data_IF_763195038690
#
_entry.id   IF_763195038690
#
_cell.length_a   1.000
_cell.length_b   1.000
_cell.length_c   1.000
_cell.angle_alpha   90.00
_cell.angle_beta   90.00
_cell.angle_gamma   90.00
#
_symmetry.space_group_name_H-M   'P 1'
#
loop_
_entity.id
_entity.type
_entity.pdbx_description
1 polymer ?
#
# COMPACT_ATOMS: atom_id res chain seq x y z
N UNK A 1 22.38 18.50 28.18
CA UNK A 1 21.34 17.90 28.38
C UNK A 1 21.46 16.59 28.51
N UNK A 2 21.34 15.29 29.61
CA UNK A 2 21.31 13.93 29.12
C UNK A 2 19.97 14.07 28.65
N UNK A 3 19.45 12.64 27.61
CA UNK A 3 18.47 12.20 27.34
C UNK A 3 18.04 11.03 29.03
N UNK A 4 16.45 11.05 28.90
CA UNK A 4 15.91 10.39 30.38
C UNK A 4 16.25 9.03 29.83
N UNK A 5 16.06 8.52 31.10
CA UNK A 5 15.97 7.08 30.95
C UNK A 5 14.89 6.76 30.01
N UNK A 6 15.27 5.44 29.87
CA UNK A 6 14.23 4.35 29.34
C UNK A 6 12.52 4.32 29.93
N UNK A 7 11.65 3.98 29.88
CA UNK A 7 10.80 3.86 30.40
C UNK A 7 10.46 2.44 31.57
N UNK A 8 10.17 2.26 32.80
CA UNK A 8 10.79 1.03 33.29
C UNK A 8 9.94 -0.17 33.17
N UNK A 9 9.32 0.06 32.29
CA UNK A 9 8.43 -1.47 32.08
C UNK A 9 9.26 -2.16 30.46
N UNK A 10 10.43 -1.47 30.24
CA UNK A 10 11.29 -2.37 29.07
C UNK A 10 12.03 -3.54 29.93
N UNK A 11 12.00 -3.60 31.14
CA UNK A 11 12.63 -4.44 31.83
C UNK A 11 11.97 -5.78 32.04
N UNK A 12 10.32 -5.51 31.59
CA UNK A 12 9.69 -6.89 31.18
C UNK A 12 9.49 -7.39 30.24
N UNK A 13 10.30 -7.28 29.57
CA UNK A 13 10.27 -8.04 27.83
C UNK A 13 11.51 -8.19 27.56
N UNK A 14 11.93 -9.50 28.28
CA UNK A 14 12.91 -10.08 28.38
C UNK A 14 12.45 -11.61 27.23
N UNK A 15 13.53 -11.96 26.56
CA UNK A 15 13.39 -13.04 26.00
C UNK A 15 12.56 -14.54 26.87
N UNK A 16 12.48 -14.46 28.20
CA UNK A 16 11.85 -15.53 28.69
C UNK A 16 10.27 -15.37 28.72
N UNK A 17 10.35 -13.77 28.81
CA UNK A 17 8.66 -13.26 29.08
C UNK A 17 7.95 -13.25 27.78
N UNK A 18 8.73 -13.26 26.96
CA UNK A 18 8.38 -12.95 25.43
C UNK A 18 7.99 -14.62 25.11
N UNK A 19 8.27 -15.83 24.97
CA UNK A 19 8.50 -17.34 24.67
C UNK A 19 6.83 -17.30 25.91
N UNK A 20 7.02 -16.81 26.92
CA UNK A 20 5.77 -17.11 28.28
C UNK A 20 4.68 -16.57 27.88
N UNK A 21 4.66 -15.79 26.95
CA UNK A 21 3.65 -14.80 26.77
C UNK A 21 2.98 -13.67 28.03
N UNK A 22 3.97 -13.55 28.96
CA UNK A 22 3.66 -12.62 30.26
C UNK A 22 4.09 -11.35 30.09
N UNK A 23 4.74 -10.87 29.16
CA UNK A 23 4.73 -9.42 28.72
C UNK A 23 3.57 -8.40 29.06
N UNK A 24 3.81 -7.48 30.04
CA UNK A 24 2.76 -6.60 30.03
C UNK A 24 2.24 -6.00 28.59
N UNK A 25 0.71 -5.56 28.70
CA UNK A 25 0.28 -4.85 27.36
C UNK A 25 0.77 -3.50 27.35
N UNK A 26 1.01 -3.02 26.01
CA UNK A 26 1.53 -1.80 26.07
C UNK A 26 -0.25 -0.70 26.41
N UNK A 27 0.61 0.20 27.07
CA UNK A 27 -0.69 0.86 27.75
C UNK A 27 -1.71 1.68 26.75
N UNK A 28 -3.06 1.75 27.51
CA UNK A 28 -4.44 2.40 26.55
C UNK A 28 -3.91 3.29 25.93
N UNK A 29 -3.97 3.72 24.60
CA UNK A 29 -3.87 4.84 24.21
C UNK A 29 -4.77 5.89 24.79
N UNK A 30 -4.30 6.95 25.01
CA UNK A 30 -4.15 8.33 25.51
C UNK A 30 -5.77 8.99 24.43
N UNK A 31 -6.87 9.23 24.75
CA UNK A 31 -8.17 9.93 24.14
C UNK A 31 -7.65 11.19 24.54
N UNK A 32 -6.82 11.95 25.04
CA UNK A 32 -6.37 13.52 25.23
C UNK A 32 -4.95 13.67 25.34
N UNK A 33 -4.39 13.92 24.47
CA UNK A 33 -3.04 13.98 24.33
C UNK A 33 -2.23 15.26 24.39
N UNK A 34 -0.85 15.84 24.80
CA UNK A 34 -0.70 16.75 24.51
C UNK A 34 0.54 16.63 23.29
N UNK A 35 0.78 17.37 22.14
CA UNK A 35 1.56 17.32 20.99
C UNK A 35 2.24 18.84 20.83
N UNK A 36 3.74 19.41 20.67
CA UNK A 36 4.42 20.57 20.49
C UNK A 36 3.48 21.74 21.51
N UNK A 37 3.34 21.14 22.74
CA UNK A 37 2.53 22.42 23.98
C UNK A 37 0.86 22.19 23.75
N UNK A 38 0.03 22.07 23.06
CA UNK A 38 -1.17 21.97 22.43
C UNK A 38 -1.57 20.88 22.61
N UNK A 39 -3.12 20.91 23.05
CA UNK A 39 -3.84 19.82 23.54
C UNK A 39 -4.72 19.12 22.81
N UNK A 40 -4.73 17.97 22.51
CA UNK A 40 -5.76 17.05 21.23
C UNK A 40 -6.67 16.14 21.80
N UNK A 41 -7.58 16.56 21.52
CA UNK A 41 -8.55 15.63 21.94
C UNK A 41 -9.00 14.40 20.16
N UNK A 42 -9.28 13.03 20.35
CA UNK A 42 -9.30 12.34 19.28
C UNK A 42 -10.89 12.80 19.34
N UNK A 43 -11.78 12.81 20.18
CA UNK A 43 -13.42 13.49 20.02
C UNK A 43 -13.81 14.10 19.26
N UNK A 44 -12.87 15.12 19.26
CA UNK A 44 -12.92 16.60 18.02
C UNK A 44 -12.74 16.50 16.92
N UNK A 45 -13.30 17.11 15.90
CA UNK A 45 -12.15 17.71 14.47
C UNK A 45 -10.89 17.39 14.29
N UNK A 46 -10.16 17.01 13.97
CA UNK A 46 -8.80 17.08 13.77
C UNK A 46 -7.87 18.33 13.46
N UNK A 47 -9.22 19.72 12.59
CA UNK A 47 -9.14 21.05 12.67
C UNK A 47 -10.07 21.35 13.78
N UNK A 48 -9.98 22.11 14.28
CA UNK A 48 -10.24 23.05 15.06
C UNK A 48 -10.99 24.17 13.96
N UNK A 49 -12.30 24.75 14.41
CA UNK A 49 -12.78 25.53 13.25
C UNK A 49 -12.73 27.24 13.61
N UNK A 50 -12.23 28.06 12.39
CA UNK A 50 -11.62 29.50 12.78
C UNK A 50 -12.71 30.07 13.69
N UNK A 51 -14.04 29.84 13.78
CA UNK A 51 -14.76 30.40 14.99
C UNK A 51 -14.54 30.12 16.44
N UNK A 52 -13.94 28.71 16.61
CA UNK A 52 -13.43 28.36 18.10
C UNK A 52 -12.56 28.58 18.05
N UNK A 53 -11.62 29.42 17.48
CA UNK A 53 -10.07 30.13 17.08
C UNK A 53 -10.22 31.76 17.59
N UNK A 54 -11.53 32.43 17.67
CA UNK A 54 -12.06 33.62 17.75
C UNK A 54 -11.53 34.04 16.36
N UNK A 55 -11.38 33.42 15.78
CA UNK A 55 -10.69 34.11 13.95
C UNK A 55 -12.02 33.98 13.09
N UNK A 56 -11.88 35.21 12.05
CA UNK A 56 -13.23 35.52 11.26
C UNK A 56 -12.89 34.68 9.84
N UNK A 57 -13.63 33.90 10.01
CA UNK A 57 -14.37 33.21 8.55
C UNK A 57 -14.53 33.85 7.56
N UNK A 58 -13.70 33.93 6.23
CA UNK A 58 -14.07 34.50 4.88
C UNK A 58 -14.50 33.46 3.55
N UNK A 59 -14.61 32.03 4.12
CA UNK A 59 -14.88 31.40 3.19
C UNK A 59 -16.47 30.66 3.44
N UNK A 60 -17.50 30.20 2.40
CA UNK A 60 -18.36 29.88 2.20
C UNK A 60 -18.65 28.40 2.96
N UNK A 61 -19.65 27.68 3.15
CA UNK A 61 -20.10 26.28 3.29
C UNK A 61 -19.25 25.51 2.30
N UNK A 62 -17.89 24.76 2.48
CA UNK A 62 -17.41 23.94 1.96
C UNK A 62 -18.62 22.68 2.13
N UNK A 63 -19.05 21.66 1.15
CA UNK A 63 -19.19 20.63 0.75
C UNK A 63 -18.69 19.74 -0.17
N UNK A 64 -17.97 20.36 -1.09
CA UNK A 64 -17.14 19.42 -2.26
C UNK A 64 -15.63 19.76 -2.53
N UNK A 65 -14.39 18.63 -2.64
CA UNK A 65 -12.98 19.51 -3.46
C UNK A 65 -13.14 20.67 -4.45
N UNK A 66 -14.31 20.33 -5.26
CA UNK A 66 -14.38 21.76 -5.89
C UNK A 66 -14.37 23.24 -5.02
N UNK A 67 -15.54 23.63 -4.58
CA UNK A 67 -15.90 24.09 -3.41
C UNK A 67 -14.40 25.04 -2.75
N UNK A 68 -13.30 23.76 -2.10
CA UNK A 68 -12.44 24.34 -1.69
C UNK A 68 -11.42 24.79 -2.47
N UNK A 69 -11.64 24.14 -3.42
CA UNK A 69 -10.61 24.83 -4.66
C UNK A 69 -10.94 25.95 -4.92
N UNK A 70 -12.11 26.69 -5.00
CA UNK A 70 -12.57 27.63 -6.30
C UNK A 70 -12.28 28.79 -4.57
N UNK A 71 -12.66 28.37 -3.48
CA UNK A 71 -12.52 29.55 -2.13
C UNK A 71 -10.67 29.72 -1.96
N UNK A 72 -9.80 28.68 -2.25
CA UNK A 72 -8.68 29.09 -2.39
C UNK A 72 -7.89 29.86 -3.42
N UNK A 73 -8.42 29.40 -4.24
CA UNK A 73 -8.21 30.70 -5.43
C UNK A 73 -9.00 32.18 -5.31
N UNK A 74 -9.93 32.52 -4.40
CA UNK A 74 -10.78 33.83 -4.09
C UNK A 74 -9.38 33.95 -3.04
N UNK A 75 -9.30 33.47 -1.95
CA UNK A 75 -8.55 33.98 -1.27
C UNK A 75 -6.83 34.26 -1.21
N UNK A 76 -6.50 33.48 -2.17
CA UNK A 76 -4.88 33.68 -2.94
C UNK A 76 -5.22 35.12 -3.63
N UNK A 77 -6.26 35.72 -4.70
CA UNK A 77 -6.48 36.62 -4.85
C UNK A 77 -6.38 37.61 -4.11
N UNK A 78 -7.38 37.67 -3.35
CA UNK A 78 -7.83 38.37 -1.86
C UNK A 78 -6.40 38.92 -1.21
N UNK A 79 -5.56 37.73 -0.83
CA UNK A 79 -4.12 38.32 -0.18
C UNK A 79 -3.22 39.14 -1.11
N UNK A 80 -3.41 38.84 -2.32
CA UNK A 80 -2.56 38.99 -3.29
C UNK A 80 -2.37 41.06 -3.10
N UNK A 81 -3.79 41.23 -3.67
CA UNK A 81 -4.44 42.46 -3.48
C UNK A 81 -4.33 43.00 -1.96
N UNK A 82 -4.74 42.56 -0.66
CA UNK A 82 -4.03 43.28 0.44
C UNK A 82 -2.35 43.20 0.50
N UNK A 83 -2.21 42.49 0.00
CA UNK A 83 -0.23 42.76 0.13
C UNK A 83 0.00 43.74 -0.70
N UNK A 84 -0.80 44.29 -1.95
CA UNK A 84 -0.28 45.26 -2.86
C UNK A 84 -0.73 46.66 -1.66
N UNK A 85 -1.80 46.94 -1.49
CA UNK A 85 -2.38 47.69 -0.91
C UNK A 85 -2.06 47.55 0.68
N UNK A 86 -1.01 46.99 1.02
CA UNK A 86 -0.17 47.35 2.12
C UNK A 86 1.15 47.58 1.61
N UNK A 87 1.53 47.24 0.41
CA UNK A 87 2.97 47.82 -0.25
C UNK A 87 2.48 49.20 -0.64
N UNK A 88 1.53 49.46 -1.10
CA UNK A 88 1.14 51.06 -1.58
C UNK A 88 0.51 51.85 -0.34
N UNK A 89 0.46 51.67 0.58
CA UNK A 89 0.31 52.13 2.04
C UNK A 89 1.50 52.52 2.27
N UNK A 90 2.72 51.31 2.37
CA UNK A 90 3.99 51.93 2.74
C UNK A 90 4.83 52.21 2.46
N UNK A 91 4.55 52.83 0.92
CA UNK A 91 5.45 53.75 -0.07
C UNK A 91 5.02 55.37 -0.34
N UNK A 92 3.33 55.39 0.11
CA UNK A 92 2.24 56.57 0.48
C UNK A 92 2.84 57.50 1.58
N UNK A 93 2.53 55.96 2.43
CA UNK A 93 2.32 56.34 4.43
C UNK A 93 3.48 56.35 5.20
N UNK A 94 3.77 57.07 6.20
CA UNK A 94 4.63 56.68 7.41
C UNK A 94 4.37 55.24 7.90
N UNK A 95 4.92 54.07 8.16
CA UNK A 95 5.35 52.51 8.27
C UNK A 95 4.53 52.42 10.10
N UNK A 96 4.45 53.94 10.37
CA UNK A 96 3.88 53.63 12.00
C UNK A 96 2.41 54.16 12.31
N UNK A 97 1.78 54.08 10.88
CA UNK A 97 0.27 54.88 10.79
C UNK A 97 -0.70 53.42 11.71
N UNK A 98 -1.80 54.02 12.25
CA UNK A 98 -2.47 52.98 12.99
C UNK A 98 -3.57 52.36 11.33
N UNK A 99 -3.06 53.01 10.37
CA UNK A 99 -3.71 52.19 8.83
C UNK A 99 -2.74 51.08 8.30
N UNK A 100 -1.47 51.18 8.48
CA UNK A 100 -0.97 50.14 8.08
C UNK A 100 -0.64 48.80 9.05
N UNK A 101 -1.23 49.28 10.19
CA UNK A 101 -1.42 48.20 11.14
C UNK A 101 -2.40 47.46 11.17
N UNK A 102 -3.76 47.85 11.14
CA UNK A 102 -4.92 47.43 10.32
C UNK A 102 -4.96 46.35 9.36
N UNK A 103 -3.94 46.83 8.32
CA UNK A 103 -4.23 46.29 7.25
C UNK A 103 -2.94 45.21 7.33
N UNK A 104 -1.68 44.91 8.24
CA UNK A 104 -1.10 43.83 8.26
C UNK A 104 -1.98 42.93 9.20
N UNK A 105 -3.22 43.20 10.20
CA UNK A 105 -3.67 42.41 10.67
C UNK A 105 -4.86 42.11 9.74
N UNK A 106 -5.51 42.47 8.87
CA UNK A 106 -6.48 41.73 7.97
C UNK A 106 -5.52 41.05 7.21
N UNK A 107 -4.29 41.16 6.80
CA UNK A 107 -3.65 40.36 6.24
C UNK A 107 -3.15 38.82 6.12
N UNK A 108 -2.75 39.46 7.73
CA UNK A 108 -2.77 38.08 9.11
C UNK A 108 -4.41 36.94 9.11
N UNK A 109 -5.20 37.73 8.68
CA UNK A 109 -6.31 36.91 9.12
C UNK A 109 -6.85 35.99 7.51
N UNK A 110 -6.62 36.74 6.50
CA UNK A 110 -6.90 35.99 5.17
C UNK A 110 -5.61 34.75 5.26
N UNK A 111 -4.08 35.11 5.59
CA UNK A 111 -3.41 33.50 5.84
C UNK A 111 -3.97 32.78 6.84
N UNK A 112 -4.27 32.89 7.74
CA UNK A 112 -4.98 31.78 8.91
C UNK A 112 -6.18 31.08 8.00
N UNK A 113 -7.48 31.45 7.10
CA UNK A 113 -8.24 31.20 6.93
C UNK A 113 -7.64 30.76 5.55
N UNK A 114 -6.39 30.91 4.95
CA UNK A 114 -5.99 30.20 3.73
C UNK A 114 -5.13 28.80 4.13
N UNK A 115 -4.62 29.11 5.37
CA UNK A 115 -3.89 27.99 5.98
C UNK A 115 -4.93 26.70 6.76
N UNK A 116 -6.37 27.47 6.84
CA UNK A 116 -7.03 26.65 7.52
C UNK A 116 -7.48 25.45 6.39
N UNK A 117 -8.03 26.06 5.33
CA UNK A 117 -8.52 25.24 4.05
C UNK A 117 -7.81 24.58 3.41
N UNK A 118 -6.21 24.66 3.79
CA UNK A 118 -5.22 23.58 2.79
C UNK A 118 -5.04 22.70 3.95
N UNK A 119 -5.44 22.93 5.20
CA UNK A 119 -5.35 21.63 6.80
C UNK A 119 -6.41 20.79 6.05
N UNK A 120 -7.80 21.37 5.66
CA UNK A 120 -9.07 20.44 5.24
C UNK A 120 -8.36 19.46 4.39
N UNK A 121 -7.86 20.48 3.15
CA UNK A 121 -7.78 19.91 2.07
C UNK A 121 -6.22 18.12 1.84
N UNK A 122 -5.90 18.67 3.11
CA UNK A 122 -4.82 17.72 3.56
C UNK A 122 -5.35 16.05 3.27
N UNK A 123 -6.27 16.26 4.08
CA UNK A 123 -7.11 14.53 4.59
C UNK A 123 -7.70 14.15 2.72
N UNK A 124 -8.25 15.23 1.89
CA UNK A 124 -8.39 14.45 0.38
C UNK A 124 -7.25 14.46 -0.34
N UNK A 125 -6.08 14.95 -0.24
CA UNK A 125 -4.83 14.90 -1.21
C UNK A 125 -4.55 13.75 -0.43
N UNK A 126 -4.07 13.41 0.72
CA UNK A 126 -3.91 11.90 1.49
C UNK A 126 -4.95 10.95 0.56
N UNK A 127 -6.36 10.79 0.39
CA UNK A 127 -6.97 9.45 -0.13
C UNK A 127 -6.49 9.36 -1.52
N UNK A 128 -6.64 10.59 -1.89
CA UNK A 128 -6.25 10.55 -3.33
C UNK A 128 -4.18 9.88 -3.84
N UNK A 129 -3.78 10.21 -3.01
CA UNK A 129 -2.46 9.74 -2.74
C UNK A 129 -2.44 8.22 -2.57
N UNK A 130 -3.11 7.25 -1.66
CA UNK A 130 -3.60 6.18 -1.37
C UNK A 130 -4.23 5.54 -2.88
N UNK A 131 -5.09 6.37 -3.08
CA UNK A 131 -5.44 5.49 -4.11
C UNK A 131 -4.32 5.14 -5.35
N UNK A 132 -3.32 6.68 -5.35
CA UNK A 132 -2.76 6.29 -7.09
C UNK A 132 -1.80 5.61 -6.31
N UNK A 133 -1.33 4.89 -4.90
CA UNK A 133 -0.03 3.98 -4.63
C UNK A 133 -1.16 3.12 -5.00
N UNK A 134 -1.82 2.60 -4.81
CA UNK A 134 -2.78 1.06 -5.09
C UNK A 134 -3.00 0.94 -6.28
N UNK A 135 -2.92 2.18 -7.18
CA UNK A 135 -3.70 1.87 -8.51
C UNK A 135 -1.68 1.06 -9.19
N UNK A 136 -0.60 1.65 -8.67
CA UNK A 136 0.87 1.73 -8.75
C UNK A 136 0.95 -0.21 -8.57
N UNK A 137 0.18 -0.35 -7.46
CA UNK A 137 1.00 -1.15 -7.37
C UNK A 137 0.04 -2.49 -7.69
N UNK A 138 -1.06 -2.29 -7.53
CA UNK A 138 -2.04 -3.12 -8.80
C UNK A 138 -1.02 -3.57 -10.65
N UNK A 139 -0.90 -2.22 -10.84
CA UNK A 139 -0.28 -2.21 -12.30
C UNK A 139 1.21 -2.97 -11.84
N UNK A 140 1.98 -2.63 -10.76
CA UNK A 140 3.54 -3.88 -10.39
C UNK A 140 3.03 -5.39 -10.81
N UNK A 141 1.69 -5.55 -9.91
CA UNK A 141 1.20 -7.40 -9.92
C UNK A 141 0.90 -7.90 -11.02
N UNK A 142 0.03 -7.31 -11.83
CA UNK A 142 0.21 -7.45 -13.39
C UNK A 142 1.18 -7.47 -14.17
N UNK A 143 1.92 -6.36 -14.25
CA UNK A 143 4.04 -7.06 -14.95
C UNK A 143 4.15 -8.06 -14.47
N UNK A 144 4.55 -8.60 -13.24
CA UNK A 144 4.73 -9.51 -12.31
C UNK A 144 4.06 -10.54 -13.17
N UNK A 145 2.81 -10.47 -12.59
CA UNK A 145 2.44 -11.85 -12.94
C UNK A 145 2.21 -12.22 -14.70
N UNK A 146 2.58 -11.42 -15.56
CA UNK A 146 2.72 -11.15 -16.56
C UNK A 146 4.39 -11.42 -17.46
N UNK A 147 5.27 -11.37 -16.61
CA UNK A 147 6.57 -11.92 -16.63
C UNK A 147 6.31 -13.43 -16.02
N UNK A 148 6.11 -13.84 -15.26
CA UNK A 148 5.48 -15.02 -14.61
C UNK A 148 5.24 -16.21 -15.45
N UNK A 149 3.90 -15.66 -16.54
CA UNK A 149 2.97 -16.59 -17.23
C UNK A 149 4.35 -17.05 -18.59
N UNK A 150 4.61 -15.52 -18.98
CA UNK A 150 5.89 -16.15 -20.19
C UNK A 150 7.29 -16.86 -19.32
N UNK A 151 7.76 -16.67 -18.47
CA UNK A 151 8.29 -17.51 -17.97
C UNK A 151 8.42 -19.17 -17.56
N UNK A 152 6.88 -19.41 -17.45
CA UNK A 152 6.43 -20.51 -17.31
C UNK A 152 6.03 -20.99 -18.62
N UNK A 153 5.64 -20.29 -19.69
CA UNK A 153 5.52 -20.58 -21.27
C UNK A 153 6.74 -21.11 -21.60
N UNK A 154 8.19 -20.87 -21.14
CA UNK A 154 9.40 -20.63 -22.02
C UNK A 154 9.65 -21.81 -20.99
N UNK A 155 10.04 -22.30 -20.18
CA UNK A 155 9.93 -23.30 -19.49
C UNK A 155 8.94 -25.01 -19.93
N UNK A 156 8.21 -24.88 -20.28
CA UNK A 156 7.50 -25.93 -20.80
C UNK A 156 7.84 -26.08 -22.49
N UNK A 157 7.93 -24.76 -22.97
CA UNK A 157 8.67 -25.08 -24.33
C UNK A 157 9.91 -25.50 -24.06
N UNK A 158 11.23 -25.37 -23.57
CA UNK A 158 12.11 -26.04 -23.21
C UNK A 158 11.82 -27.36 -23.07
N UNK A 159 10.97 -27.58 -22.21
CA UNK A 159 10.57 -29.34 -21.58
C UNK A 159 10.02 -30.11 -22.33
N UNK A 160 8.95 -29.13 -23.73
CA UNK A 160 8.88 -30.34 -24.93
C UNK A 160 9.83 -30.60 -25.75
N UNK A 161 10.57 -29.54 -26.07
CA UNK A 161 11.64 -29.49 -26.94
C UNK A 161 12.90 -30.79 -26.30
N UNK A 162 13.22 -30.87 -25.14
CA UNK A 162 13.68 -31.59 -24.28
C UNK A 162 13.10 -33.03 -24.67
N UNK A 163 12.07 -33.49 -24.41
CA UNK A 163 11.49 -34.38 -24.62
C UNK A 163 11.46 -34.51 -25.85
N UNK A 164 11.04 -34.51 -26.92
CA UNK A 164 11.14 -34.64 -28.25
C UNK A 164 12.74 -34.92 -28.92
N UNK A 165 13.12 -34.13 -28.21
CA UNK A 165 15.03 -34.59 -28.64
C UNK A 165 15.46 -35.35 -27.84
N UNK A 166 14.87 -36.16 -26.73
CA UNK A 166 15.26 -37.64 -25.90
C UNK A 166 14.21 -38.56 -26.51
N UNK A 167 13.21 -38.51 -27.44
CA UNK A 167 12.42 -39.40 -28.09
C UNK A 167 13.24 -40.21 -29.41
N UNK A 168 14.16 -39.71 -29.50
CA UNK A 168 15.31 -40.44 -30.53
C UNK A 168 16.24 -41.18 -29.43
N UNK A 169 15.75 -42.83 -29.38
CA UNK A 169 16.63 -43.19 -28.41
C UNK A 169 15.84 -44.39 -27.56
N UNK A 170 14.50 -44.13 -27.63
CA UNK A 170 13.62 -44.99 -26.86
C UNK A 170 13.54 -46.53 -28.01
N UNK A 171 14.32 -46.70 -29.15
CA UNK A 171 14.10 -47.79 -29.95
C UNK A 171 14.68 -49.11 -29.82
N UNK A 172 15.40 -48.44 -29.31
CA UNK A 172 16.92 -49.99 -28.97
C UNK A 172 17.14 -50.34 -27.12
N UNK A 173 15.57 -49.95 -26.09
CA UNK A 173 15.66 -51.12 -24.93
C UNK A 173 14.35 -52.11 -25.34
N UNK A 174 15.39 -53.06 -25.60
CA UNK A 174 14.30 -54.83 -26.09
C UNK A 174 13.98 -54.48 -24.84
N UNK A 175 13.30 -55.14 -23.88
CA UNK A 175 12.64 -55.34 -22.92
C UNK A 175 13.14 -57.03 -22.63
N UNK A 176 13.67 -57.16 -21.68
CA UNK A 176 14.17 -58.63 -21.58
C UNK A 176 12.88 -59.81 -21.58
N UNK A 177 12.65 -60.69 -22.31
CA UNK A 177 11.52 -61.27 -21.59
C UNK A 177 11.50 -61.93 -20.89
N UNK A 178 10.11 -61.63 -19.79
CA UNK A 178 10.59 -62.56 -18.42
C UNK A 178 10.85 -63.77 -18.32
N UNK A 179 11.40 -64.07 -17.11
CA UNK A 179 12.12 -65.90 -17.22
C UNK A 179 10.91 -65.96 -16.93
N UNK A 180 10.64 -67.83 -17.90
CA UNK A 180 9.55 -68.74 -17.94
C UNK A 180 10.33 -69.15 -16.52
N UNK A 181 9.06 -69.11 -15.33
CA UNK A 181 8.84 -70.02 -14.15
C UNK A 181 9.31 -71.34 -14.34
N UNK A 182 9.95 -71.99 -13.82
CA UNK A 182 10.53 -73.26 -13.52
C UNK A 182 9.37 -73.85 -12.55
N UNK A 183 8.78 -75.22 -13.09
CA UNK A 183 7.46 -75.96 -12.21
C UNK A 183 7.75 -76.30 -11.26
N UNK A 184 8.13 -75.21 -9.75
CA UNK A 184 8.46 -75.61 -8.54
C UNK A 184 8.25 -74.49 -7.62
N UNK A 185 8.36 -73.24 -8.01
CA UNK A 185 8.34 -72.18 -6.98
C UNK A 185 7.39 -71.45 -6.90
N UNK A 186 6.42 -71.23 -5.69
CA UNK A 186 5.43 -70.49 -5.41
C UNK A 186 5.86 -68.80 -5.22
N UNK A 187 5.89 -68.04 -6.11
CA UNK A 187 6.09 -66.56 -5.91
C UNK A 187 4.25 -66.39 -6.13
N UNK A 188 4.04 -65.03 -4.73
CA UNK A 188 2.82 -64.78 -4.69
C UNK A 188 2.29 -63.58 -5.54
N UNK A 189 1.09 -64.54 -6.74
CA UNK A 189 0.98 -63.87 -7.80
C UNK A 189 0.27 -62.59 -7.74
N UNK A 190 0.43 -61.49 -7.28
CA UNK A 190 -0.87 -60.11 -7.38
C UNK A 190 0.25 -59.07 -7.82
N UNK A 191 1.79 -58.85 -7.38
CA UNK A 191 2.46 -57.83 -7.48
C UNK A 191 2.72 -57.48 -8.85
N UNK A 192 3.81 -58.71 -9.49
CA UNK A 192 4.38 -58.73 -10.42
C UNK A 192 3.94 -58.79 -11.83
N UNK A 193 2.56 -58.89 -11.77
CA UNK A 193 2.28 -59.43 -12.83
C UNK A 193 1.07 -57.36 -13.33
N UNK A 194 0.52 -56.66 -12.20
CA UNK A 194 0.08 -55.39 -12.04
C UNK A 194 1.20 -54.58 -13.06
N UNK A 195 2.18 -54.52 -12.27
CA UNK A 195 3.26 -53.78 -12.99
C UNK A 195 3.90 -53.53 -14.50
N UNK A 196 3.92 -54.62 -15.12
CA UNK A 196 4.04 -54.76 -16.33
C UNK A 196 2.40 -54.85 -17.22
N UNK A 197 1.95 -54.70 -16.60
CA UNK A 197 0.56 -54.05 -17.34
C UNK A 197 0.17 -52.82 -17.70
N UNK A 198 0.77 -52.13 -16.69
CA UNK A 198 0.30 -50.22 -16.40
C UNK A 198 1.53 -49.79 -17.67
N UNK A 199 2.40 -50.30 -17.52
CA UNK A 199 4.06 -50.00 -18.48
C UNK A 199 3.42 -49.78 -19.84
N UNK A 200 2.26 -50.89 -20.23
CA UNK A 200 1.80 -51.16 -21.40
C UNK A 200 0.23 -50.24 -21.86
N UNK A 201 -0.53 -50.01 -21.19
CA UNK A 201 -1.20 -48.74 -21.38
C UNK A 201 -0.94 -47.03 -21.66
N UNK A 202 0.18 -46.98 -21.04
CA UNK A 202 0.60 -45.71 -21.08
C UNK A 202 1.37 -45.53 -22.68
N UNK A 203 1.87 -46.17 -23.58
CA UNK A 203 2.07 -45.71 -24.38
C UNK A 203 1.47 -45.95 -26.58
N UNK A 204 0.19 -46.29 -26.14
CA UNK A 204 -0.55 -46.66 -27.31
C UNK A 204 -1.85 -45.49 -27.73
N UNK A 205 -1.85 -44.35 -26.67
CA UNK A 205 -2.84 -43.46 -26.92
C UNK A 205 -2.30 -42.13 -27.26
N UNK A 206 -2.49 -41.71 -28.81
CA UNK A 206 -2.57 -40.74 -28.97
C UNK A 206 -4.33 -40.19 -29.34
N UNK A 207 -4.49 -38.74 -29.36
CA UNK A 207 -5.70 -39.16 -29.89
C UNK A 207 -6.11 -38.21 -30.84
N UNK A 208 -6.78 -39.36 -31.86
CA UNK A 208 -7.07 -38.95 -33.18
C UNK A 208 -8.72 -37.68 -33.09
N UNK A 209 -8.99 -36.91 -34.09
CA UNK A 209 -9.20 -35.92 -34.39
C UNK A 209 -11.25 -36.57 -34.43
N UNK A 210 -12.01 -35.63 -33.92
CA UNK A 210 -13.66 -35.43 -34.06
C UNK A 210 -13.47 -34.23 -34.45
N UNK A 211 -14.28 -34.17 -35.65
CA UNK A 211 -15.09 -32.61 -36.01
C UNK A 211 -16.62 -33.73 -36.69
N UNK A 212 -17.39 -32.94 -35.89
CA UNK A 212 -18.84 -33.04 -36.50
C UNK A 212 -19.53 -31.92 -35.67
#
# INVERSE_FOLDING_TARGET
MAFPNPPIYVKFYTESNVKAGTCPPPPPVPQKFRVFGEDYDLEEPMVPSLPSLGLPQFFGEIKNMADIKAELKKLKSSIIAAFLDLTQLLITSNPMSTDTATKFEDLAFLFFNFHHLLNEFRVIQARATLVHVQREQNQKLKRVLTKMAKSVAQAREILSSSVEKSSIQLSNFKIPSPPIPDPGTNYLESECFDIWQVTKKHSVAAPENLDS
#
